data_IF_574610628543
#
_entry.id   IF_574610628543
#
_cell.length_a   1.000
_cell.length_b   1.000
_cell.length_c   1.000
_cell.angle_alpha   90.00
_cell.angle_beta   90.00
_cell.angle_gamma   90.00
#
_symmetry.space_group_name_H-M   'P 1'
#
loop_
_entity.id
_entity.type
_entity.pdbx_description
1 polymer ?
#
# COMPACT_ATOMS: atom_id res chain seq x y z
N UNK A 1 -16.78 -5.76 -9.52
CA UNK A 1 -16.17 -5.64 -7.91
C UNK A 1 -15.20 -6.19 -7.88
N UNK A 2 -13.82 -5.47 -7.57
CA UNK A 2 -13.02 -6.34 -7.03
C UNK A 2 -12.91 -6.53 -5.81
N UNK A 3 -12.98 -7.99 -5.41
CA UNK A 3 -12.84 -8.56 -3.78
C UNK A 3 -11.33 -8.00 -2.94
N UNK A 4 -11.60 -7.68 -1.77
CA UNK A 4 -10.58 -7.43 -1.11
C UNK A 4 -9.47 -8.72 -1.16
N UNK A 5 -8.01 -8.68 -1.29
CA UNK A 5 -7.31 -9.63 -1.39
C UNK A 5 -6.52 -9.74 -0.03
N UNK A 6 -6.97 -9.00 1.10
CA UNK A 6 -7.04 -9.50 2.30
C UNK A 6 -8.34 -9.27 3.26
N UNK A 7 -8.24 -10.12 4.23
CA UNK A 7 -9.45 -9.87 4.93
C UNK A 7 -9.31 -9.49 6.64
N UNK A 8 -10.24 -9.03 7.36
CA UNK A 8 -10.12 -8.80 8.86
C UNK A 8 -9.51 -10.79 9.65
N UNK A 9 -8.79 -10.65 10.32
CA UNK A 9 -7.97 -11.90 10.90
C UNK A 9 -7.23 -12.69 9.86
N UNK A 10 -6.49 -12.28 8.57
CA UNK A 10 -5.51 -12.59 7.58
C UNK A 10 -4.63 -12.79 8.95
N UNK A 11 -3.33 -13.54 8.94
CA UNK A 11 -2.06 -13.63 9.24
C UNK A 11 -1.18 -13.26 8.36
N UNK A 12 -0.37 -12.46 7.73
CA UNK A 12 0.00 -12.09 6.72
C UNK A 12 1.65 -11.98 6.99
N UNK A 13 2.93 -12.79 6.48
CA UNK A 13 4.12 -12.82 6.82
C UNK A 13 4.79 -11.41 5.77
N UNK A 14 5.92 -10.60 6.23
CA UNK A 14 6.23 -9.40 6.01
C UNK A 14 7.66 -9.48 5.80
N UNK A 15 8.54 -9.03 4.65
CA UNK A 15 9.61 -8.90 3.81
C UNK A 15 10.26 -7.41 5.05
N UNK A 16 10.49 -6.97 5.75
CA UNK A 16 10.61 -5.52 6.10
C UNK A 16 12.10 -5.05 5.71
N UNK A 17 13.18 -5.91 4.41
CA UNK A 17 14.01 -5.70 3.49
C UNK A 17 13.66 -4.11 2.40
N UNK A 18 12.58 -5.15 1.97
CA UNK A 18 11.60 -4.34 0.81
C UNK A 18 10.89 -3.23 1.42
N UNK A 19 11.97 -1.84 1.02
CA UNK A 19 11.00 -0.63 1.32
C UNK A 19 10.22 -0.05 -0.32
N UNK A 20 10.61 -0.37 -1.42
CA UNK A 20 10.70 0.16 -2.40
C UNK A 20 9.41 -0.35 -3.11
N UNK A 21 8.08 0.59 -3.70
CA UNK A 21 7.14 0.13 -4.26
C UNK A 21 7.46 -0.34 -5.59
N UNK A 22 8.72 -1.10 -6.14
CA UNK A 22 9.41 -1.39 -7.30
C UNK A 22 9.31 -2.49 -7.51
N UNK A 23 8.67 -3.82 -7.72
CA UNK A 23 7.56 -3.46 -8.44
C UNK A 23 6.01 -3.27 -7.56
N UNK A 24 4.96 -2.46 -7.82
CA UNK A 24 3.52 -2.78 -7.24
C UNK A 24 3.21 -3.76 -6.43
N UNK A 25 2.82 -3.60 -5.06
CA UNK A 25 2.27 -4.67 -4.69
C UNK A 25 1.86 -4.09 -2.86
N UNK A 26 1.64 -4.90 -2.07
CA UNK A 26 1.04 -4.95 -0.66
C UNK A 26 2.00 -4.62 0.35
N UNK A 27 1.86 -3.38 0.64
CA UNK A 27 2.92 -3.25 1.86
C UNK A 27 2.58 -2.50 3.35
N UNK A 28 2.67 -3.00 3.97
CA UNK A 28 2.45 -2.41 5.62
C UNK A 28 2.94 -0.67 5.59
N UNK A 29 2.10 -0.01 5.89
CA UNK A 29 2.36 1.33 6.39
C UNK A 29 2.39 1.61 7.65
N UNK A 30 2.86 2.29 9.00
CA UNK A 30 3.05 3.07 10.17
C UNK A 30 2.35 4.14 9.50
N UNK A 31 1.25 4.40 10.46
CA UNK A 31 0.79 5.55 10.21
C UNK A 31 0.65 6.56 11.41
N UNK A 32 1.11 5.83 12.45
CA UNK A 32 1.08 6.54 13.48
C UNK A 32 0.13 6.27 14.81
N UNK A 33 -0.79 5.64 14.67
CA UNK A 33 -1.96 4.91 15.38
C UNK A 33 -1.96 3.64 14.72
N UNK A 34 -1.21 2.77 14.08
CA UNK A 34 -0.52 1.05 13.60
C UNK A 34 -0.46 1.04 12.63
N UNK A 35 -0.49 -0.25 12.07
CA UNK A 35 0.05 -0.76 11.35
C UNK A 35 -1.31 -1.23 9.93
N UNK A 36 -1.16 -0.73 8.38
CA UNK A 36 -2.08 -0.37 7.49
C UNK A 36 -1.74 -1.07 6.85
N UNK A 37 -2.11 -2.19 5.88
CA UNK A 37 -1.60 -2.76 4.91
C UNK A 37 -2.31 -2.79 3.36
N UNK A 38 -1.40 -1.58 2.59
CA UNK A 38 -2.29 -0.52 1.15
C UNK A 38 -1.52 -1.48 0.35
N UNK A 39 -2.09 -1.34 -1.06
CA UNK A 39 -1.17 -1.02 -2.64
C UNK A 39 -0.69 -0.15 -2.68
N UNK A 40 0.58 -0.17 -2.85
CA UNK A 40 1.35 0.96 -3.18
C UNK A 40 2.02 0.93 -4.61
N UNK A 41 1.90 1.82 -5.42
CA UNK A 41 2.16 2.15 -7.06
C UNK A 41 3.54 2.82 -6.66
N UNK A 42 4.68 2.79 -7.33
CA UNK A 42 5.34 4.34 -7.72
C UNK A 42 4.70 5.12 -9.04
N UNK A 43 4.98 6.50 -8.74
CA UNK A 43 4.75 7.54 -9.94
C UNK A 43 5.70 7.43 -10.34
N UNK A 44 5.75 7.19 -11.86
CA UNK A 44 7.32 7.15 -12.63
C UNK A 44 7.20 8.73 -12.43
N UNK A 45 8.70 9.37 -12.81
CA UNK A 45 8.66 10.67 -13.35
C UNK A 45 8.39 11.40 -12.12
N UNK A 46 8.26 10.95 -10.85
CA UNK A 46 7.65 12.35 -9.63
C UNK A 46 9.14 12.93 -9.52
N UNK A 47 8.49 13.91 -9.52
CA UNK A 47 9.95 14.86 -8.41
C UNK A 47 9.22 16.01 -7.68
N UNK A 48 9.27 15.53 -6.07
CA UNK A 48 9.88 14.81 -5.05
C UNK A 48 9.35 12.91 -5.42
N UNK A 49 9.82 12.05 -5.55
CA UNK A 49 9.71 10.78 -5.10
C UNK A 49 8.08 10.47 -5.03
N UNK A 50 7.13 9.62 -5.52
CA UNK A 50 5.87 9.86 -5.22
C UNK A 50 5.40 8.18 -5.24
N UNK A 51 4.33 7.91 -4.34
CA UNK A 51 3.47 6.62 -4.02
C UNK A 51 2.25 7.33 -4.50
N UNK A 52 1.37 6.14 -4.97
CA UNK A 52 -0.10 5.87 -5.29
C UNK A 52 0.05 4.52 -4.06
N UNK A 53 -1.37 5.30 -2.85
CA UNK A 53 -1.57 4.32 -2.16
C UNK A 53 -2.97 3.91 -2.34
N UNK A 54 -3.13 2.81 -2.40
CA UNK A 54 -4.35 2.34 -3.45
C UNK A 54 -4.84 0.68 -1.79
N UNK A 55 -6.23 1.33 -1.82
CA UNK A 55 -7.33 0.46 -0.96
C UNK A 55 -7.57 -0.83 -1.43
N UNK A 56 -7.60 -1.81 -1.37
CA UNK A 56 -8.20 -2.95 -2.23
C UNK A 56 -9.28 -3.07 -1.78
N UNK A 57 -10.09 -2.19 -1.86
CA UNK A 57 -11.58 -2.24 -1.27
C UNK A 57 -12.16 -1.20 -1.82
N UNK A 58 -13.26 -1.20 -2.44
CA UNK A 58 -13.75 -0.22 -3.77
C UNK A 58 -14.76 1.21 -2.55
N UNK A 59 -14.40 0.99 -1.56
CA UNK A 59 -14.89 2.40 -0.22
C UNK A 59 -14.02 3.44 -0.21
N UNK A 60 -13.03 3.12 -0.59
CA UNK A 60 -12.04 4.21 -0.55
C UNK A 60 -10.88 4.49 -1.24
N UNK A 61 -10.92 5.92 -1.76
CA UNK A 61 -10.21 5.98 -2.89
C UNK A 61 -8.73 6.31 -2.74
N UNK A 62 -7.95 6.13 -3.88
CA UNK A 62 -6.53 6.35 -3.93
C UNK A 62 -5.96 7.55 -3.49
N UNK A 63 -5.02 7.90 -2.90
CA UNK A 63 -3.97 8.80 -2.41
C UNK A 63 -2.77 8.96 -2.81
N UNK A 64 -2.16 10.08 -2.93
CA UNK A 64 -0.65 10.07 -3.38
C UNK A 64 -0.20 10.49 -2.23
N UNK A 65 1.36 10.33 -1.67
CA UNK A 65 2.14 10.53 -0.87
C UNK A 65 3.59 11.26 -1.96
N UNK A 66 4.08 12.08 -0.86
CA UNK A 66 5.68 12.03 -1.37
C UNK A 66 6.32 12.00 -0.28
#
# INVERSE_FOLDING_TARGET
>A
MSSPTLLDGDNVLVDMARRAPNPPGIFVLDDGMGLVAKRLEHIPNSDPPAVRVISDNGFYSPYELT
#
